data_IF_154786313979
#
_entry.id   IF_154786313979
#
_cell.length_a   1.000
_cell.length_b   1.000
_cell.length_c   1.000
_cell.angle_alpha   90.00
_cell.angle_beta   90.00
_cell.angle_gamma   90.00
#
_symmetry.space_group_name_H-M   'P 1'
#
loop_
_entity.id
_entity.type
_entity.pdbx_description
1 polymer ?
#
# COMPACT_ATOMS: atom_id res chain seq x y z
N UNK A 1 -48.12 15.70 -4.39
CA UNK A 1 -46.64 15.29 -5.36
C UNK A 1 -45.44 15.81 -5.34
N UNK A 2 -44.88 16.52 -3.88
CA UNK A 2 -43.76 17.08 -3.47
C UNK A 2 -43.13 16.02 -2.94
N UNK A 3 -43.49 15.32 -1.97
CA UNK A 3 -42.77 14.25 -1.58
C UNK A 3 -41.84 13.22 -1.98
N UNK A 4 -42.14 12.93 -3.19
CA UNK A 4 -42.06 11.90 -4.04
C UNK A 4 -40.80 12.54 -4.92
N UNK A 5 -40.61 13.45 -5.11
CA UNK A 5 -40.03 14.58 -5.93
C UNK A 5 -38.55 14.47 -4.66
N UNK A 6 -38.75 15.01 -3.69
CA UNK A 6 -37.60 14.85 -2.27
C UNK A 6 -36.91 13.31 -1.78
N UNK A 7 -37.85 12.54 -2.31
CA UNK A 7 -37.61 10.97 -1.63
C UNK A 7 -36.58 10.53 -3.29
N UNK A 8 -36.71 10.95 -4.19
CA UNK A 8 -36.05 10.84 -5.43
C UNK A 8 -34.53 11.33 -5.69
N UNK A 9 -34.55 12.49 -4.92
CA UNK A 9 -33.56 13.33 -4.80
C UNK A 9 -32.41 12.86 -3.90
N UNK A 10 -32.51 12.50 -2.95
CA UNK A 10 -32.37 11.52 -1.81
C UNK A 10 -31.40 10.63 -2.28
N UNK A 11 -32.07 9.40 -3.10
CA UNK A 11 -31.82 8.21 -3.16
C UNK A 11 -30.70 8.54 -4.71
N UNK A 12 -31.13 9.87 -5.20
CA UNK A 12 -29.41 9.88 -6.19
C UNK A 12 -28.72 10.34 -5.50
N UNK A 13 -28.51 11.12 -4.74
CA UNK A 13 -27.83 12.03 -4.01
C UNK A 13 -26.60 10.66 -3.21
N UNK A 14 -27.64 9.93 -2.82
CA UNK A 14 -27.23 8.87 -1.98
C UNK A 14 -26.10 7.65 -3.01
N UNK A 15 -26.79 7.39 -4.07
CA UNK A 15 -26.11 6.19 -5.58
C UNK A 15 -25.27 7.23 -5.46
N UNK A 16 -24.91 8.89 -5.99
CA UNK A 16 -23.52 9.79 -6.21
C UNK A 16 -22.61 9.40 -4.97
N UNK A 17 -22.99 9.52 -3.93
CA UNK A 17 -22.24 9.17 -2.77
C UNK A 17 -21.18 8.03 -2.82
N UNK A 18 -22.09 6.63 -3.06
CA UNK A 18 -21.93 5.07 -2.99
C UNK A 18 -20.58 4.41 -3.88
N UNK A 19 -21.29 5.78 -5.41
CA UNK A 19 -20.12 5.76 -6.82
C UNK A 19 -18.49 6.42 -5.99
N UNK A 20 -18.85 7.86 -5.49
CA UNK A 20 -17.62 8.81 -5.64
C UNK A 20 -16.81 8.07 -4.33
N UNK A 21 -17.49 7.03 -3.34
CA UNK A 21 -16.48 6.44 -2.48
C UNK A 21 -16.28 5.02 -2.66
N UNK A 22 -16.90 4.44 -3.77
CA UNK A 22 -16.39 3.13 -4.91
C UNK A 22 -14.85 4.07 -5.33
N UNK A 23 -14.70 5.01 -5.59
CA UNK A 23 -14.01 5.27 -6.70
C UNK A 23 -12.86 6.04 -6.42
N UNK A 24 -13.16 6.58 -4.86
CA UNK A 24 -12.03 6.66 -4.18
C UNK A 24 -11.58 5.40 -3.41
N UNK A 25 -12.24 4.36 -2.51
CA UNK A 25 -11.21 3.30 -2.61
C UNK A 25 -10.41 2.46 -3.54
N UNK A 26 -11.25 2.51 -4.78
CA UNK A 26 -10.26 1.61 -6.13
C UNK A 26 -8.84 2.79 -6.03
N UNK A 27 -8.85 4.32 -6.10
CA UNK A 27 -8.00 4.97 -5.98
C UNK A 27 -6.86 4.54 -4.76
N UNK A 28 -7.44 4.62 -4.12
CA UNK A 28 -6.61 4.33 -2.80
C UNK A 28 -6.02 3.08 -2.38
N UNK A 29 -6.59 1.78 -3.60
CA UNK A 29 -6.11 0.76 -3.85
C UNK A 29 -5.11 0.57 -4.37
N UNK A 30 -5.63 1.40 -5.69
CA UNK A 30 -3.85 1.47 -6.99
C UNK A 30 -3.43 2.70 -6.15
N UNK A 31 -3.28 3.90 -5.77
CA UNK A 31 -2.22 4.16 -4.82
C UNK A 31 -1.20 3.38 -3.41
N UNK A 32 -1.92 2.75 -2.88
CA UNK A 32 -1.24 1.57 -1.84
C UNK A 32 -0.58 0.71 -2.86
N UNK A 33 -0.81 0.07 -4.14
CA UNK A 33 -0.32 -0.84 -4.58
C UNK A 33 1.08 -0.16 -5.10
N UNK A 34 0.98 0.89 -6.14
CA UNK A 34 1.75 2.11 -6.18
C UNK A 34 3.25 1.74 -5.36
N UNK A 35 3.05 2.14 -4.11
CA UNK A 35 4.21 2.02 -3.22
C UNK A 35 4.51 0.54 -3.07
N UNK A 36 5.33 -0.15 -3.84
CA UNK A 36 6.45 -1.17 -3.44
C UNK A 36 5.98 -1.58 -2.20
N UNK A 37 5.77 -2.79 -2.08
CA UNK A 37 5.61 -4.01 -0.90
C UNK A 37 6.79 -4.28 0.04
N UNK A 38 7.45 -4.37 1.13
CA UNK A 38 8.37 -5.36 1.77
C UNK A 38 7.93 -6.25 2.09
N UNK A 39 8.44 -7.35 2.29
CA UNK A 39 7.96 -8.70 2.86
C UNK A 39 8.74 -10.18 3.07
N UNK A 40 8.40 -10.63 3.99
CA UNK A 40 9.00 -11.98 4.45
C UNK A 40 8.75 -13.04 3.89
N UNK A 41 9.72 -14.12 3.28
CA UNK A 41 9.38 -15.90 3.28
C UNK A 41 10.33 -16.53 2.99
N UNK A 42 10.00 -17.42 3.37
CA UNK A 42 11.11 -18.84 3.21
C UNK A 42 11.32 -19.16 1.51
N UNK A 43 12.68 -19.55 1.78
CA UNK A 43 13.01 -20.09 0.27
C UNK A 43 12.69 -21.67 0.52
N UNK A 44 12.42 -22.90 -0.65
CA UNK A 44 12.48 -23.80 -0.42
C UNK A 44 13.38 -24.59 0.64
N UNK A 45 14.18 -24.09 0.50
CA UNK A 45 15.67 -24.56 1.27
C UNK A 45 15.48 -24.18 3.00
N UNK A 46 14.36 -23.58 3.32
CA UNK A 46 14.34 -22.71 4.47
C UNK A 46 15.19 -21.75 5.22
N UNK A 47 15.80 -20.93 4.10
CA UNK A 47 15.95 -19.74 4.49
C UNK A 47 15.17 -18.48 4.02
N UNK A 48 15.53 -17.60 5.32
CA UNK A 48 14.46 -16.20 5.65
C UNK A 48 14.98 -15.91 4.29
N UNK A 49 13.81 -15.13 3.47
CA UNK A 49 14.14 -14.27 2.52
C UNK A 49 13.40 -12.66 2.94
N UNK A 50 13.52 -11.57 2.56
CA UNK A 50 13.38 -10.29 2.02
C UNK A 50 13.13 -10.04 0.59
N UNK A 51 11.79 -10.06 0.47
CA UNK A 51 11.17 -9.83 -0.68
C UNK A 51 10.44 -8.40 -1.05
N UNK A 52 11.15 -7.89 -1.70
CA UNK A 52 10.60 -6.37 -2.54
C UNK A 52 9.82 -6.31 -3.56
N UNK A 53 8.65 -6.16 -3.47
CA UNK A 53 7.26 -6.20 -4.82
C UNK A 53 6.61 -4.13 -5.36
N UNK A 54 7.03 -5.12 -6.42
CA UNK A 54 6.71 -4.05 -7.25
C UNK A 54 5.10 -3.80 -7.39
N UNK A 55 4.84 -2.53 -7.80
CA UNK A 55 3.31 -2.16 -7.66
C UNK A 55 2.64 -3.34 -8.45
N UNK A 56 3.03 -3.85 -9.11
CA UNK A 56 2.49 -4.69 -9.99
C UNK A 56 2.04 -6.02 -9.79
N UNK A 57 2.65 -6.34 -8.62
CA UNK A 57 2.91 -7.61 -7.61
C UNK A 57 4.11 -8.31 -7.81
N UNK A 58 4.99 -8.29 -9.20
CA UNK A 58 5.69 -8.68 -9.66
C UNK A 58 6.57 -8.37 -8.41
N UNK A 59 7.74 -9.73 -7.98
CA UNK A 59 9.22 -9.40 -7.63
C UNK A 59 9.87 -8.38 -8.18
N UNK A 60 10.52 -7.41 -7.57
CA UNK A 60 11.41 -6.43 -8.12
C UNK A 60 12.99 -7.33 -7.68
N UNK A 61 12.86 -7.67 -6.26
CA UNK A 61 14.06 -7.91 -5.80
C UNK A 61 13.88 -8.76 -4.67
N UNK A 62 14.37 -10.14 -4.35
CA UNK A 62 14.86 -11.11 -3.56
C UNK A 62 16.11 -10.75 -2.69
N UNK A 63 16.34 -11.41 -1.55
CA UNK A 63 17.33 -10.76 -1.06
C UNK A 63 17.48 -12.05 0.60
N UNK A 64 18.50 -12.10 0.79
CA UNK A 64 18.51 -12.80 1.95
C UNK A 64 18.28 -12.15 3.46
N UNK A 65 17.15 -12.24 4.29
CA UNK A 65 16.99 -11.96 5.30
C UNK A 65 18.18 -10.69 6.06
N UNK A 66 19.31 -12.17 6.52
CA UNK A 66 20.38 -11.59 7.50
C UNK A 66 21.15 -9.91 6.41
N UNK A 67 21.09 -9.95 5.09
CA UNK A 67 21.72 -8.42 4.26
C UNK A 67 20.59 -7.70 4.32
N UNK A 68 19.40 -7.97 3.85
CA UNK A 68 18.37 -6.46 3.84
C UNK A 68 18.60 -5.87 5.53
N UNK A 69 18.44 -6.99 6.60
CA UNK A 69 18.34 -6.63 7.72
C UNK A 69 19.37 -5.17 8.40
N UNK A 70 20.77 -5.87 7.97
CA UNK A 70 21.78 -5.22 8.11
C UNK A 70 22.34 -3.92 7.49
N UNK A 71 21.50 -4.09 6.83
CA UNK A 71 21.61 -2.49 5.83
C UNK A 71 20.86 -1.90 6.17
N UNK A 72 19.43 -2.72 6.66
CA UNK A 72 18.57 -1.44 7.15
C UNK A 72 18.84 -1.07 8.61
N UNK A 73 19.44 -1.40 9.26
CA UNK A 73 20.17 -0.85 10.26
C UNK A 73 21.14 0.30 10.13
N UNK A 74 22.37 -0.30 8.91
CA UNK A 74 23.19 0.99 9.03
C UNK A 74 22.64 2.64 8.55
N UNK A 75 21.60 2.73 7.35
CA UNK A 75 20.72 3.03 7.23
C UNK A 75 20.42 4.19 8.42
N UNK A 76 19.62 3.43 9.35
CA UNK A 76 19.34 4.17 10.83
C UNK A 76 20.10 5.12 11.33
N UNK A 77 21.08 4.19 11.60
CA UNK A 77 22.44 4.47 12.15
C UNK A 77 22.61 5.89 11.67
N UNK A 78 23.25 5.81 10.21
CA UNK A 78 23.67 7.05 9.58
C UNK A 78 22.93 8.11 9.44
N UNK A 79 21.36 7.69 9.50
CA UNK A 79 20.33 9.05 9.27
C UNK A 79 19.90 9.74 10.98
N UNK A 80 20.98 8.83 12.22
CA UNK A 80 20.75 9.24 13.32
C UNK A 80 21.86 10.11 13.28
N UNK A 81 22.92 9.75 12.71
CA UNK A 81 24.51 10.66 12.81
C UNK A 81 23.84 11.95 11.99
N UNK A 82 23.49 11.88 10.81
CA UNK A 82 23.44 12.94 10.57
C UNK A 82 21.81 13.95 11.27
N UNK A 83 22.01 14.79 12.26
CA UNK A 83 20.51 15.52 12.79
C UNK A 83 19.98 16.37 12.10
N UNK A 84 18.90 16.20 11.40
CA UNK A 84 18.13 16.79 10.81
C UNK A 84 18.41 18.53 11.20
N UNK A 85 19.09 18.99 10.18
CA UNK A 85 19.68 20.33 9.86
C UNK A 85 18.68 21.69 9.62
#
# INVERSE_FOLDING_TARGET
MAKKKKAKAKAKAKKKKKTKAKAVKAKKKTAKRKKGRRTTMYSSKGKKLYAVRSADGKFKDIQTYKRAHTMDMKRKSKAEEVPAS
#
